data_IF_321171957636
#
_entry.id   IF_321171957636
#
_cell.length_a   1.000
_cell.length_b   1.000
_cell.length_c   1.000
_cell.angle_alpha   90.00
_cell.angle_beta   90.00
_cell.angle_gamma   90.00
#
_symmetry.space_group_name_H-M   'P 1'
#
loop_
_entity.id
_entity.type
_entity.pdbx_description
1 polymer ?
#
# COMPACT_ATOMS: atom_id res chain seq x y z
N UNK A 1 12.14 9.21 -1.68
CA UNK A 1 11.89 8.77 -3.11
C UNK A 1 9.97 8.99 -3.38
N UNK A 2 9.84 9.48 -4.66
CA UNK A 2 8.29 9.69 -5.11
C UNK A 2 7.71 8.00 -5.43
N UNK A 3 6.84 7.92 -4.96
CA UNK A 3 6.03 6.52 -5.33
C UNK A 3 4.88 6.87 -5.92
N UNK A 4 4.21 6.45 -7.15
CA UNK A 4 3.51 6.90 -7.89
C UNK A 4 2.40 5.52 -7.81
N UNK A 5 1.72 5.38 -7.73
CA UNK A 5 0.21 4.15 -7.73
C UNK A 5 -1.08 4.34 -8.18
N UNK A 6 -1.30 3.45 -8.70
CA UNK A 6 -3.00 2.95 -8.63
C UNK A 6 -3.71 1.73 -8.45
N UNK A 7 -4.88 1.47 -8.13
CA UNK A 7 -5.16 0.71 -7.08
C UNK A 7 -6.66 0.52 -7.40
N UNK A 8 -6.89 -0.80 -7.83
CA UNK A 8 -8.27 -1.47 -8.46
C UNK A 8 -8.48 -2.58 -7.07
N UNK A 9 -9.86 -2.48 -7.01
CA UNK A 9 -10.72 -3.53 -6.31
C UNK A 9 -10.51 -4.44 -7.46
N UNK A 10 -10.74 -5.67 -6.90
CA UNK A 10 -10.42 -7.36 -7.63
C UNK A 10 -12.03 -7.70 -7.84
N UNK A 11 -12.93 -8.14 -8.89
CA UNK A 11 -13.97 -8.78 -9.25
C UNK A 11 -13.55 -10.24 -9.41
N UNK A 12 -12.44 -10.28 -10.37
CA UNK A 12 -11.74 -12.03 -10.89
C UNK A 12 -10.30 -11.28 -10.62
N UNK A 13 -10.07 -11.91 -9.78
CA UNK A 13 -8.81 -12.23 -8.86
C UNK A 13 -7.72 -13.73 -9.93
N UNK A 14 -8.52 -14.20 -10.25
CA UNK A 14 -7.65 -16.05 -10.69
C UNK A 14 -7.74 -15.59 -12.26
N UNK A 15 -8.22 -15.21 -12.89
CA UNK A 15 -8.07 -14.46 -14.62
C UNK A 15 -6.94 -13.63 -14.20
N UNK A 16 -7.25 -12.35 -13.43
CA UNK A 16 -5.77 -11.48 -13.07
C UNK A 16 -4.39 -12.27 -12.97
N UNK A 17 -4.73 -13.63 -11.90
CA UNK A 17 -3.38 -14.14 -11.54
C UNK A 17 -3.20 -14.80 -13.06
N UNK A 18 -3.79 -15.71 -13.58
CA UNK A 18 -3.42 -16.26 -15.24
C UNK A 18 -2.51 -15.05 -16.24
N UNK A 19 -3.24 -14.22 -16.48
CA UNK A 19 -2.90 -12.63 -16.85
C UNK A 19 -1.51 -12.58 -16.63
N UNK A 20 -1.21 -11.87 -15.49
CA UNK A 20 0.10 -11.83 -14.98
C UNK A 20 0.89 -13.10 -14.92
N UNK A 21 0.74 -14.37 -14.82
CA UNK A 21 1.52 -15.26 -15.38
C UNK A 21 1.70 -15.62 -16.95
N UNK A 22 1.05 -15.28 -17.57
CA UNK A 22 1.26 -15.11 -19.28
C UNK A 22 2.14 -13.97 -19.35
N UNK A 23 2.26 -12.85 -18.55
CA UNK A 23 3.38 -11.96 -18.98
C UNK A 23 4.54 -11.84 -18.44
N UNK A 24 4.46 -13.52 -17.55
CA UNK A 24 5.99 -13.56 -17.17
C UNK A 24 6.16 -12.96 -15.57
N UNK A 25 5.41 -12.31 -14.74
CA UNK A 25 5.30 -12.48 -13.81
C UNK A 25 4.97 -13.28 -12.28
N UNK A 26 6.23 -13.37 -11.67
CA UNK A 26 6.39 -14.29 -11.02
C UNK A 26 6.10 -13.63 -9.44
N UNK A 27 4.94 -14.21 -8.94
CA UNK A 27 4.80 -13.47 -7.82
C UNK A 27 5.47 -14.21 -6.03
N UNK A 28 5.73 -13.35 -5.10
CA UNK A 28 6.24 -13.54 -4.01
C UNK A 28 5.77 -14.50 -3.08
N UNK A 29 6.19 -15.45 -2.10
CA UNK A 29 5.36 -16.22 -1.10
C UNK A 29 4.18 -14.69 -0.64
N UNK A 30 3.47 -15.35 0.14
CA UNK A 30 2.19 -14.81 0.93
C UNK A 30 3.17 -14.03 2.22
N UNK A 31 3.02 -12.63 2.10
CA UNK A 31 3.37 -12.09 3.59
C UNK A 31 2.13 -11.69 4.18
N UNK A 32 2.31 -11.80 5.25
CA UNK A 32 1.06 -11.02 6.25
C UNK A 32 1.59 -9.62 6.62
N UNK A 33 0.74 -8.60 6.78
CA UNK A 33 1.44 -7.25 7.23
C UNK A 33 0.24 -6.61 8.10
N UNK A 34 1.05 -6.23 8.84
CA UNK A 34 -0.82 -5.41 9.87
C UNK A 34 0.06 -3.96 10.10
N UNK A 35 -0.34 -3.35 9.62
CA UNK A 35 -0.60 -1.96 9.35
C UNK A 35 -1.19 -0.91 10.37
N UNK A 36 -0.08 -0.31 11.23
CA UNK A 36 -0.65 0.76 12.40
C UNK A 36 -0.63 1.89 11.84
N UNK A 37 -1.79 2.93 11.82
CA UNK A 37 -1.69 3.72 10.87
C UNK A 37 -1.61 4.79 11.88
N UNK A 38 -1.30 6.00 12.15
CA UNK A 38 -0.70 7.08 13.10
C UNK A 38 -1.05 8.66 12.55
N UNK A 39 -1.59 9.69 12.49
CA UNK A 39 -2.00 10.78 12.26
C UNK A 39 -1.87 11.50 13.50
N UNK A 40 -1.96 13.51 12.82
CA UNK A 40 -1.89 14.26 14.01
C UNK A 40 -3.24 14.52 14.19
N UNK A 41 -3.58 15.30 15.59
CA UNK A 41 -5.44 15.00 15.66
C UNK A 41 -5.65 16.18 14.92
N UNK A 42 -6.83 15.81 14.65
CA UNK A 42 -7.64 16.60 13.52
C UNK A 42 -7.57 16.46 12.44
N UNK A 43 -6.39 15.98 11.97
CA UNK A 43 -5.74 15.70 10.56
C UNK A 43 -5.50 14.00 9.96
N UNK A 44 -5.77 13.42 11.20
CA UNK A 44 -5.77 11.72 10.73
C UNK A 44 -7.19 11.72 9.87
N UNK A 45 -6.64 11.26 8.70
CA UNK A 45 -7.56 11.03 6.84
C UNK A 45 -7.91 11.78 7.00
N UNK A 46 -7.07 12.99 6.72
CA UNK A 46 -7.82 13.85 5.87
C UNK A 46 -7.30 13.60 4.47
N UNK A 47 -8.47 14.40 3.60
CA UNK A 47 -8.21 14.27 2.28
C UNK A 47 -6.84 15.05 1.46
N UNK A 48 -6.01 14.92 2.13
CA UNK A 48 -4.62 14.84 1.30
C UNK A 48 -3.89 15.77 1.55
N UNK A 49 -3.70 16.26 1.87
CA UNK A 49 -2.82 16.98 1.35
C UNK A 49 -1.17 17.39 1.64
N UNK A 50 -0.61 17.63 3.18
CA UNK A 50 0.87 18.32 3.38
C UNK A 50 1.03 17.60 4.91
N UNK A 51 -0.14 16.84 5.09
CA UNK A 51 0.38 16.37 6.80
C UNK A 51 0.81 15.06 6.66
N UNK A 52 1.91 14.61 7.12
CA UNK A 52 2.73 13.77 7.25
C UNK A 52 1.70 12.73 7.98
N UNK A 53 1.57 11.23 7.30
CA UNK A 53 1.30 10.44 8.42
C UNK A 53 2.34 9.28 7.96
N UNK A 54 2.14 8.48 9.51
CA UNK A 54 3.06 7.43 10.02
C UNK A 54 2.60 6.26 9.96
N UNK A 55 2.98 4.99 9.64
CA UNK A 55 2.96 3.72 9.59
C UNK A 55 4.26 2.65 10.32
N UNK A 56 3.54 2.14 11.10
CA UNK A 56 4.13 0.78 11.64
C UNK A 56 3.59 -0.49 11.10
N UNK A 57 4.48 -0.90 10.49
CA UNK A 57 4.22 -2.21 9.64
C UNK A 57 4.64 -3.30 10.07
N UNK A 58 4.30 -4.20 10.44
CA UNK A 58 4.57 -5.70 10.71
C UNK A 58 4.48 -6.85 9.62
N UNK A 59 5.58 -7.15 9.37
CA UNK A 59 5.37 -8.37 8.32
C UNK A 59 5.87 -9.22 9.04
N UNK A 60 4.96 -10.42 8.62
CA UNK A 60 5.20 -12.41 9.00
C UNK A 60 5.51 -12.43 7.71
N UNK A 61 6.79 -13.93 7.17
CA UNK A 61 6.45 -14.49 6.06
C UNK A 61 6.91 -15.79 6.67
N UNK A 62 6.63 -16.97 5.89
CA UNK A 62 6.54 -18.08 6.41
C UNK A 62 5.53 -18.93 7.53
N UNK A 63 5.87 -19.70 8.17
CA UNK A 63 4.78 -20.46 8.96
C UNK A 63 6.11 -21.65 9.84
N UNK A 64 5.34 -21.35 11.22
CA UNK A 64 6.19 -22.60 12.47
C UNK A 64 7.62 -21.35 12.37
N UNK A 65 8.51 -22.99 12.03
CA UNK A 65 10.09 -22.94 12.44
C UNK A 65 10.76 -22.30 11.52
N UNK A 66 9.95 -21.64 10.36
CA UNK A 66 10.23 -20.90 9.63
C UNK A 66 9.87 -19.53 9.19
N UNK A 67 9.14 -19.05 10.48
CA UNK A 67 8.67 -17.60 10.53
C UNK A 67 9.63 -16.63 10.79
N UNK A 68 9.97 -15.68 9.87
CA UNK A 68 10.55 -14.57 10.13
C UNK A 68 9.47 -13.29 10.49
N UNK A 69 10.15 -11.95 11.01
CA UNK A 69 9.08 -11.18 11.55
C UNK A 69 10.47 -10.15 11.05
N UNK A 70 9.83 -8.99 10.57
CA UNK A 70 10.00 -7.57 10.52
C UNK A 70 9.01 -6.38 10.77
N UNK A 71 9.82 -5.13 11.43
CA UNK A 71 9.04 -3.94 11.09
C UNK A 71 9.55 -2.89 10.80
N UNK A 72 9.01 -2.56 9.60
CA UNK A 72 8.83 -1.27 9.03
C UNK A 72 8.41 0.08 9.89
N UNK A 73 8.80 1.01 9.56
CA UNK A 73 8.65 2.55 10.25
C UNK A 73 8.32 3.53 8.89
N UNK A 74 7.08 3.97 8.44
CA UNK A 74 7.15 4.67 7.43
C UNK A 74 6.81 5.98 7.75
N UNK A 75 7.39 6.80 7.33
CA UNK A 75 6.79 8.78 7.20
C UNK A 75 6.19 8.26 5.60
N UNK A 76 5.02 9.12 5.45
CA UNK A 76 4.13 9.22 3.94
C UNK A 76 3.75 10.66 4.10
N UNK A 77 4.06 11.46 2.94
CA UNK A 77 3.53 12.51 3.01
C UNK A 77 2.95 12.43 1.19
N UNK A 78 1.46 12.95 1.27
CA UNK A 78 0.72 12.88 -0.23
C UNK A 78 1.57 14.40 -1.19
N UNK A 79 1.74 13.96 -2.31
CA UNK A 79 1.93 15.11 -2.97
C UNK A 79 0.84 15.74 -3.73
N UNK A 80 0.54 15.04 -5.02
CA UNK A 80 -0.98 15.37 -5.44
C UNK A 80 -2.16 14.27 -5.34
N UNK A 81 -2.08 13.30 -4.13
CA UNK A 81 -3.28 12.89 -3.97
C UNK A 81 -2.55 11.63 -2.71
N UNK A 82 -3.38 10.58 -2.87
CA UNK A 82 -3.18 9.58 -1.51
C UNK A 82 -2.24 8.83 -2.24
N UNK A 83 -2.45 8.06 -3.26
CA UNK A 83 -1.77 7.70 -4.47
C UNK A 83 -0.38 7.78 -4.96
N UNK A 84 -0.14 9.11 -4.48
CA UNK A 84 0.96 9.80 -4.88
C UNK A 84 1.60 10.53 -3.86
N UNK A 85 2.71 10.20 -3.60
CA UNK A 85 2.84 10.24 -2.02
C UNK A 85 4.72 10.08 -1.87
N UNK A 86 5.66 10.43 -0.94
CA UNK A 86 7.47 10.84 -0.49
C UNK A 86 6.99 10.22 0.67
N UNK A 87 7.54 8.78 0.59
CA UNK A 87 7.79 7.96 1.23
C UNK A 87 9.34 8.07 1.84
N UNK A 88 9.43 7.93 3.19
CA UNK A 88 11.15 7.29 3.81
C UNK A 88 10.47 6.43 4.82
N UNK A 89 11.10 5.51 4.41
CA UNK A 89 11.17 3.77 5.66
C UNK A 89 12.35 3.33 5.93
N UNK A 90 12.37 2.80 7.00
CA UNK A 90 13.29 2.15 7.74
C UNK A 90 12.97 0.94 8.54
N UNK A 91 14.01 0.36 8.87
CA UNK A 91 13.08 -1.03 9.64
C UNK A 91 13.97 -0.77 11.25
N UNK A 92 13.02 -0.88 11.94
CA UNK A 92 13.22 -0.94 13.40
C UNK A 92 12.71 -2.42 14.06
N UNK A 93 13.64 -2.77 14.61
CA UNK A 93 13.47 -3.66 16.15
C UNK A 93 12.27 -4.32 17.24
N UNK A 94 12.09 -2.99 17.33
CA UNK A 94 10.73 -2.84 18.44
C UNK A 94 9.61 -2.22 17.95
N UNK A 95 8.69 -2.57 17.42
CA UNK A 95 7.02 -2.21 17.47
C UNK A 95 6.66 -1.54 18.49
N UNK A 96 6.63 -2.00 19.44
CA UNK A 96 5.89 -1.37 20.47
C UNK A 96 6.56 -0.30 21.35
N UNK A 97 7.93 -0.20 21.32
CA UNK A 97 9.01 0.89 21.18
C UNK A 97 8.52 2.02 20.55
N UNK A 98 8.49 1.91 19.25
CA UNK A 98 8.39 2.49 18.25
C UNK A 98 6.71 3.65 17.84
N UNK A 99 6.07 2.42 18.72
CA UNK A 99 4.72 2.83 18.67
C UNK A 99 4.73 3.96 19.52
N UNK A 100 5.11 4.05 21.05
CA UNK A 100 4.98 4.62 21.96
C UNK A 100 5.72 5.92 21.58
N UNK A 101 6.78 5.70 20.61
CA UNK A 101 7.58 6.90 20.30
C UNK A 101 6.65 7.74 19.58
N UNK A 102 5.73 7.14 18.54
CA UNK A 102 5.19 8.06 17.57
C UNK A 102 3.71 8.58 18.61
N UNK A 103 3.16 7.98 19.55
CA UNK A 103 2.42 8.55 20.74
C UNK A 103 3.41 9.54 21.17
N UNK A 104 4.52 9.43 21.58
CA UNK A 104 4.51 11.05 22.72
C UNK A 104 5.15 12.01 21.71
N UNK A 105 5.29 11.79 20.36
CA UNK A 105 5.48 12.69 19.22
C UNK A 105 4.13 13.53 19.11
N UNK A 106 3.07 12.87 19.43
CA UNK A 106 1.76 13.70 19.74
C UNK A 106 0.87 13.04 18.53
N UNK A 107 1.37 12.02 18.02
CA UNK A 107 0.81 11.40 16.88
C UNK A 107 -0.61 10.58 17.46
N UNK A 108 -1.74 10.34 16.68
CA UNK A 108 -2.84 9.33 17.43
C UNK A 108 -3.23 8.20 16.92
N UNK A 109 -3.54 7.23 17.21
CA UNK A 109 -4.19 5.72 16.13
C UNK A 109 -5.42 6.32 15.26
N UNK A 110 -4.70 6.29 13.60
CA UNK A 110 -5.69 6.61 12.71
C UNK A 110 -6.66 5.13 12.34
N UNK A 111 -5.92 3.90 11.96
CA UNK A 111 -6.03 2.70 11.63
C UNK A 111 -5.29 1.72 12.35
N UNK A 112 -5.75 0.51 12.00
CA UNK A 112 -5.13 -1.25 12.57
C UNK A 112 -5.59 -1.93 10.93
N UNK A 113 -5.16 -1.99 10.06
CA UNK A 113 -5.01 -3.06 8.79
C UNK A 113 -4.32 -3.97 9.05
N UNK A 114 -5.25 -5.05 8.97
CA UNK A 114 -4.41 -6.58 8.25
C UNK A 114 -4.64 -6.90 7.01
N UNK A 115 -3.69 -7.17 6.15
CA UNK A 115 -3.84 -8.34 5.43
C UNK A 115 -2.90 -9.00 4.50
N UNK A 116 -2.75 -9.51 3.54
CA UNK A 116 -2.28 -10.60 3.07
C UNK A 116 -1.50 -9.54 1.74
N UNK A 117 -0.16 -10.14 1.23
CA UNK A 117 0.25 -9.25 0.08
C UNK A 117 1.22 -10.00 -0.20
N UNK A 118 0.97 -10.33 -2.08
CA UNK A 118 1.94 -10.99 -2.63
C UNK A 118 2.56 -10.06 -3.92
N UNK A 119 3.83 -9.80 -4.18
CA UNK A 119 4.41 -8.66 -5.00
C UNK A 119 5.05 -9.41 -5.96
N UNK A 120 5.24 -8.59 -7.13
CA UNK A 120 6.17 -9.57 -8.52
C UNK A 120 6.39 -8.02 -8.89
N UNK A 121 7.20 -8.15 -10.23
CA UNK A 121 7.41 -7.15 -11.37
C UNK A 121 6.96 -7.21 -12.54
N UNK A 122 7.03 -6.08 -12.91
CA UNK A 122 6.21 -6.20 -14.33
C UNK A 122 7.08 -5.14 -15.39
N UNK A 123 8.49 -5.34 -15.42
CA UNK A 123 9.32 -4.54 -15.76
C UNK A 123 9.84 -3.30 -14.74
N UNK A 124 9.68 -2.65 -14.87
CA UNK A 124 9.76 -1.27 -13.64
C UNK A 124 8.84 -0.87 -12.83
N UNK A 125 7.81 -1.99 -12.91
CA UNK A 125 6.45 -1.57 -12.11
C UNK A 125 6.57 -2.59 -11.07
N UNK A 126 6.45 -2.17 -9.91
CA UNK A 126 5.40 -3.00 -9.01
C UNK A 126 4.47 -3.71 -9.09
N UNK A 127 3.87 -4.77 -9.00
CA UNK A 127 2.73 -4.98 -8.71
C UNK A 127 2.19 -6.15 -7.66
N UNK A 128 1.32 -5.53 -6.77
CA UNK A 128 0.68 -5.70 -5.14
C UNK A 128 -0.48 -6.02 -6.02
N UNK A 129 -0.29 -7.31 -4.82
CA UNK A 129 -2.13 -8.29 -5.05
C UNK A 129 -2.03 -8.32 -3.22
N UNK A 130 -2.96 -8.08 -3.44
CA UNK A 130 -3.67 -7.66 -1.23
C UNK A 130 -4.74 -8.43 -1.55
N UNK A 131 -5.03 -9.11 -0.19
CA UNK A 131 -6.15 -9.40 0.58
C UNK A 131 -6.56 -9.01 1.41
N UNK A 132 -7.12 -8.13 1.85
CA UNK A 132 -7.56 -6.94 3.25
C UNK A 132 -8.83 -7.24 3.87
N UNK A 133 -8.13 -7.48 5.10
CA UNK A 133 -9.61 -8.10 5.51
C UNK A 133 -10.78 -6.60 6.35
N UNK A 134 -11.50 -7.38 6.15
CA UNK A 134 -12.95 -6.79 5.93
C UNK A 134 -13.40 -6.15 4.53
N UNK A 135 -11.88 -5.49 3.77
CA UNK A 135 -12.54 -5.02 2.53
C UNK A 135 -12.60 -5.86 1.19
N UNK A 136 -11.84 -6.93 0.99
CA UNK A 136 -11.49 -7.83 -0.06
C UNK A 136 -10.55 -7.66 -0.83
N UNK A 137 -10.48 -7.98 -1.43
CA UNK A 137 -9.51 -8.32 -2.55
C UNK A 137 -8.78 -6.79 -3.87
N UNK A 138 -7.42 -6.72 -4.03
CA UNK A 138 -7.33 -5.63 -4.64
C UNK A 138 -5.69 -5.76 -5.06
N UNK A 139 -5.32 -5.28 -6.24
CA UNK A 139 -4.28 -4.57 -7.18
C UNK A 139 -3.78 -3.50 -6.97
N UNK A 140 -2.32 -3.25 -6.34
CA UNK A 140 -1.33 -1.84 -6.90
C UNK A 140 -0.43 -2.40 -8.03
N UNK A 141 -0.64 -1.28 -8.47
CA UNK A 141 0.80 -1.30 -9.68
C UNK A 141 1.34 0.17 -8.72
N UNK A 142 2.43 0.02 -9.04
CA UNK A 142 3.32 1.12 -8.19
C UNK A 142 4.42 1.01 -8.60
N UNK A 143 5.18 2.79 -9.27
CA UNK A 143 6.32 3.00 -9.47
C UNK A 143 7.25 3.83 -8.95
N UNK A 144 8.38 4.10 -8.51
CA UNK A 144 9.11 4.74 -7.96
C UNK A 144 9.44 5.72 -8.70
N UNK A 145 9.75 7.02 -8.89
CA UNK A 145 9.89 8.28 -10.09
C UNK A 145 10.71 8.94 -9.24
N UNK A 146 11.44 10.01 -9.79
CA UNK A 146 12.41 11.11 -9.46
C UNK A 146 11.21 11.85 -9.03
N UNK A 147 11.53 12.81 -8.14
CA UNK A 147 10.56 14.03 -7.09
C UNK A 147 10.19 15.03 -8.41
N UNK A 148 10.97 15.35 -9.65
CA UNK A 148 9.85 15.85 -10.59
C UNK A 148 10.00 15.26 -11.65
N UNK A 149 9.72 14.13 -11.70
CA UNK A 149 8.91 13.65 -12.65
C UNK A 149 7.24 13.70 -12.88
N UNK A 150 6.39 13.56 -14.07
CA UNK A 150 5.11 14.17 -14.26
C UNK A 150 3.93 12.99 -13.87
N UNK A 151 3.53 12.93 -12.38
CA UNK A 151 2.48 11.90 -12.03
C UNK A 151 1.67 10.98 -13.26
N UNK A 152 0.91 12.63 -13.70
CA UNK A 152 -0.18 12.02 -14.92
C UNK A 152 0.26 11.23 -16.30
N UNK A 153 1.32 11.40 -16.48
CA UNK A 153 2.41 10.33 -17.48
C UNK A 153 2.38 8.93 -17.30
N UNK A 154 2.80 9.19 -15.67
CA UNK A 154 3.32 7.64 -14.97
C UNK A 154 1.91 7.44 -14.32
N UNK A 155 0.73 7.69 -14.34
CA UNK A 155 -0.79 7.15 -13.85
C UNK A 155 -0.65 6.87 -15.44
N UNK A 156 -0.87 7.40 -16.58
CA UNK A 156 -1.79 6.88 -17.87
C UNK A 156 -1.01 5.88 -18.01
N UNK A 157 0.49 5.49 -18.38
CA UNK A 157 1.11 4.11 -18.55
C UNK A 157 0.96 3.17 -17.62
N UNK A 158 0.80 2.98 -16.11
CA UNK A 158 0.31 2.33 -15.67
C UNK A 158 -1.18 1.89 -15.54
N UNK A 159 -2.42 2.61 -15.91
CA UNK A 159 -3.41 2.37 -16.22
C UNK A 159 -3.98 1.85 -17.73
N UNK A 160 -2.40 1.58 -19.11
CA UNK A 160 -1.50 0.87 -19.98
C UNK A 160 -1.64 -0.44 -19.63
N UNK A 161 -0.84 -0.47 -18.60
CA UNK A 161 -0.49 -2.11 -18.04
C UNK A 161 -2.06 -2.51 -17.60
N UNK A 162 -2.39 -1.88 -16.86
CA UNK A 162 -3.91 -2.38 -16.09
C UNK A 162 -4.77 -2.74 -17.11
N UNK A 163 -5.07 -2.24 -18.18
CA UNK A 163 -5.86 -2.05 -19.43
C UNK A 163 -5.16 -3.82 -20.24
N UNK A 164 -3.83 -3.90 -20.53
CA UNK A 164 -3.32 -5.32 -20.87
C UNK A 164 -3.73 -6.76 -19.94
N UNK A 165 -3.75 -6.37 -18.60
CA UNK A 165 -4.17 -7.50 -17.52
C UNK A 165 -5.35 -7.57 -18.00
N UNK A 166 -6.43 -7.11 -18.39
CA UNK A 166 -8.04 -6.94 -18.43
C UNK A 166 -8.84 -6.32 -17.62
N UNK A 167 -7.80 -5.45 -16.63
CA UNK A 167 -8.35 -5.05 -15.45
C UNK A 167 -9.21 -3.58 -16.18
N UNK A 168 -10.39 -2.98 -15.53
CA UNK A 168 -11.37 -1.56 -16.00
C UNK A 168 -10.69 -0.82 -15.01
N UNK A 169 -10.87 0.58 -15.70
CA UNK A 169 -10.37 1.32 -14.67
C UNK A 169 -11.68 1.82 -14.21
N UNK A 170 -12.89 1.75 -13.85
CA UNK A 170 -14.27 1.25 -13.09
C UNK A 170 -14.23 0.68 -12.21
N UNK A 171 -13.17 0.30 -12.18
CA UNK A 171 -13.03 -0.67 -10.72
C UNK A 171 -11.67 0.22 -9.81
N UNK A 172 -11.46 1.40 -10.12
CA UNK A 172 -11.03 2.04 -9.74
C UNK A 172 -10.76 2.20 -8.31
N UNK A 173 -9.85 2.65 -7.48
CA UNK A 173 -10.27 2.90 -5.87
C UNK A 173 -9.09 3.73 -5.67
N UNK A 174 -9.35 5.00 -5.27
CA UNK A 174 -8.43 5.90 -5.20
C UNK A 174 -8.29 6.34 -3.69
N UNK A 175 -8.55 5.84 -2.57
CA UNK A 175 -8.71 5.95 -1.11
C UNK A 175 -7.74 4.75 -0.86
N UNK A 176 -6.66 5.46 0.27
CA UNK A 176 -6.14 4.24 1.10
C UNK A 176 -6.93 3.28 1.77
N UNK A 177 -6.18 2.35 2.28
CA UNK A 177 -7.10 0.98 2.75
C UNK A 177 -7.43 1.60 4.22
N UNK A 178 -6.76 2.50 5.14
CA UNK A 178 -6.97 3.25 6.14
C UNK A 178 -8.30 4.04 5.69
N UNK A 179 -8.34 4.98 5.23
CA UNK A 179 -9.62 5.91 4.55
C UNK A 179 -10.80 4.54 4.51
N UNK A 180 -10.60 3.49 3.31
CA UNK A 180 -11.78 2.58 3.16
C UNK A 180 -12.28 1.92 4.84
N UNK A 181 -11.25 1.44 5.37
CA UNK A 181 -12.04 1.30 6.59
C UNK A 181 -12.48 1.83 7.58
N UNK A 182 -11.74 3.49 7.52
CA UNK A 182 -13.21 4.34 8.25
C UNK A 182 -14.33 4.58 7.68
N UNK A 183 -14.14 4.49 6.30
CA UNK A 183 -15.60 4.18 5.82
C UNK A 183 -16.65 3.46 6.01
N UNK A 184 -16.22 1.75 6.57
CA UNK A 184 -16.99 1.04 6.73
C UNK A 184 -17.87 1.11 8.50
N UNK A 185 -16.88 1.69 9.36
CA UNK A 185 -17.08 1.66 10.71
C UNK A 185 -17.91 2.85 10.97
N UNK A 186 -18.56 3.67 9.88
CA UNK A 186 -19.25 4.81 10.19
C UNK A 186 -20.79 4.19 9.89
#
# INVERSE_FOLDING_TARGET
>A
MREIEIKVRLQDKEGLLAALAGKGVVLSELVHQRDQVFGLPGEAGGDGNTVPWLRVRTETRGQGENETKRTLFTLKRSVTGQLDSIERETEVGDPDIMIAIVKELGFVPFSDISKTRRIGKLNDVEVCIDSVEGLGDFMELERLAGENADPAAITDDLWRIMAELGVSRQDEVTDGYDILMKKLSV
#
